data_IF_499456974336
#
_entry.id   IF_499456974336
#
_cell.length_a   1.000
_cell.length_b   1.000
_cell.length_c   1.000
_cell.angle_alpha   90.00
_cell.angle_beta   90.00
_cell.angle_gamma   90.00
#
_symmetry.space_group_name_H-M   'P 1'
#
loop_
_entity.id
_entity.type
_entity.pdbx_description
1 polymer ?
#
# COMPACT_ATOMS: atom_id res chain seq x y z
N UNK A 1 15.52 -5.87 2.32
CA UNK A 1 15.02 -5.14 3.12
C UNK A 1 14.04 -4.14 2.46
N UNK A 2 13.83 -4.19 1.04
CA UNK A 2 13.03 -3.01 0.48
C UNK A 2 11.61 -3.61 0.14
N UNK A 3 11.53 -4.65 0.48
CA UNK A 3 9.90 -5.42 0.54
C UNK A 3 8.99 -5.36 1.92
N UNK A 4 9.99 -4.70 3.03
CA UNK A 4 9.36 -5.09 4.39
C UNK A 4 8.57 -3.44 5.00
N UNK A 5 9.00 -2.50 4.60
CA UNK A 5 8.29 -0.72 4.54
C UNK A 5 7.31 -1.28 3.59
N UNK A 6 6.93 -1.43 2.82
CA UNK A 6 5.74 -1.82 1.87
C UNK A 6 4.90 -2.65 2.51
N UNK A 7 5.44 -4.07 2.81
CA UNK A 7 4.56 -4.83 3.66
C UNK A 7 3.93 -4.54 4.75
N UNK A 8 4.70 -3.80 5.68
CA UNK A 8 4.22 -3.11 7.14
C UNK A 8 2.96 -1.95 6.39
N UNK A 9 3.18 -1.30 5.22
CA UNK A 9 2.31 -0.09 5.06
C UNK A 9 1.18 -0.73 4.90
N UNK A 10 1.32 -1.87 3.79
CA UNK A 10 0.07 -2.10 2.58
C UNK A 10 -1.09 -2.86 3.82
N UNK A 11 0.10 -3.76 4.99
CA UNK A 11 -0.90 -4.58 5.77
C UNK A 11 -1.85 -3.05 6.96
N UNK A 12 -1.36 -2.13 6.91
CA UNK A 12 -1.42 -1.23 7.84
C UNK A 12 -2.51 -0.63 7.11
N UNK A 13 -2.54 -0.07 5.95
CA UNK A 13 -3.47 0.76 4.69
C UNK A 13 -4.62 -0.38 4.84
N UNK A 14 -4.78 -1.39 4.42
CA UNK A 14 -5.69 -2.66 4.47
C UNK A 14 -6.53 -2.77 5.51
N UNK A 15 -5.55 -3.17 6.75
CA UNK A 15 -6.23 -3.17 7.93
C UNK A 15 -7.11 -1.86 8.37
N UNK A 16 -6.66 -0.44 7.89
CA UNK A 16 -7.83 0.78 8.39
C UNK A 16 -8.98 0.55 7.24
N UNK A 17 -8.75 0.44 6.14
CA UNK A 17 -9.46 0.37 5.23
C UNK A 17 -11.14 -1.13 5.46
N UNK A 18 -10.55 -1.95 5.74
CA UNK A 18 -11.12 -2.86 6.27
C UNK A 18 -11.94 -2.51 7.83
N UNK A 19 -11.28 -2.15 8.96
CA UNK A 19 -11.96 -1.20 10.13
C UNK A 19 -12.76 -0.36 9.59
N UNK A 20 -12.51 0.67 8.82
CA UNK A 20 -13.64 1.40 8.14
C UNK A 20 -14.98 1.09 7.24
N UNK A 21 -14.80 0.51 6.67
CA UNK A 21 -15.84 -0.25 5.75
C UNK A 21 -16.50 -1.15 6.41
N UNK A 22 -16.13 -1.87 7.87
CA UNK A 22 -17.01 -2.72 8.57
C UNK A 22 -18.06 -1.52 9.61
N UNK A 23 -17.33 -0.57 9.88
CA UNK A 23 -18.25 1.13 10.49
C UNK A 23 -19.08 1.60 9.93
N UNK A 24 -18.59 1.98 8.35
CA UNK A 24 -19.59 1.97 7.58
C UNK A 24 -19.81 1.55 6.29
N UNK A 25 -20.63 0.41 6.11
CA UNK A 25 -20.93 -0.07 4.36
C UNK A 25 -20.79 0.64 3.72
N UNK A 26 -21.83 1.82 3.87
CA UNK A 26 -22.45 2.69 2.44
C UNK A 26 -20.88 3.53 2.38
N UNK A 27 -20.01 3.47 2.48
CA UNK A 27 -18.87 4.43 2.19
C UNK A 27 -17.83 3.59 1.78
N UNK A 28 -18.05 2.12 1.10
CA UNK A 28 -17.21 1.22 1.35
C UNK A 28 -16.13 1.38 -0.03
N UNK A 29 -17.14 2.05 -1.09
CA UNK A 29 -16.96 2.31 -2.45
C UNK A 29 -15.63 3.24 -2.55
N UNK A 30 -16.08 4.12 -2.05
CA UNK A 30 -14.65 5.23 -1.60
C UNK A 30 -13.77 4.97 -0.77
N UNK A 31 -13.76 3.90 0.03
CA UNK A 31 -13.36 3.65 1.22
C UNK A 31 -11.84 2.94 0.23
N UNK A 32 -12.58 1.89 -0.50
CA UNK A 32 -11.47 0.90 -1.06
C UNK A 32 -11.12 1.67 -2.32
N UNK A 33 -11.41 2.56 -2.89
CA UNK A 33 -10.61 3.51 -3.78
C UNK A 33 -9.81 3.92 -2.96
N UNK A 34 -9.49 4.68 -2.04
CA UNK A 34 -8.45 5.54 -1.58
C UNK A 34 -7.43 4.99 -0.81
N UNK A 35 -8.31 3.25 -0.24
CA UNK A 35 -7.33 2.47 -0.32
C UNK A 35 -5.98 1.81 -1.19
N UNK A 36 -6.60 1.23 -2.35
CA UNK A 36 -5.92 1.09 -3.61
C UNK A 36 -4.71 2.52 -4.21
N UNK A 37 -5.29 3.80 -4.19
CA UNK A 37 -4.39 4.57 -4.08
C UNK A 37 -2.87 4.51 -2.66
N UNK A 38 -3.72 4.20 -1.59
CA UNK A 38 -2.79 4.21 -0.57
C UNK A 38 -1.61 3.34 -0.65
N UNK A 39 -2.43 1.99 -1.08
CA UNK A 39 -1.19 1.12 -1.68
C UNK A 39 -0.33 0.96 -2.54
N UNK A 40 -0.27 2.10 -3.69
CA UNK A 40 0.17 1.88 -4.97
C UNK A 40 1.24 3.02 -4.30
N UNK A 41 1.02 4.17 -3.40
CA UNK A 41 1.80 4.99 -3.26
C UNK A 41 3.08 4.32 -2.30
N UNK A 42 2.50 3.22 -1.60
CA UNK A 42 3.68 2.35 -0.74
C UNK A 42 4.12 1.88 -1.46
N UNK A 43 3.61 1.23 -2.37
CA UNK A 43 4.74 0.14 -3.19
C UNK A 43 5.86 0.65 -4.71
N UNK A 44 5.06 2.70 -5.04
CA UNK A 44 6.24 3.36 -5.94
C UNK A 44 7.06 3.60 -5.06
N UNK A 45 7.47 3.76 -4.11
CA UNK A 45 8.72 3.50 -2.95
C UNK A 45 9.90 2.20 -3.29
N UNK A 46 9.11 1.34 -2.95
CA UNK A 46 9.61 -0.33 -3.17
C UNK A 46 10.18 -0.30 -4.79
N UNK A 47 9.35 0.06 -5.74
CA UNK A 47 10.05 -0.03 -7.17
C UNK A 47 10.96 0.69 -7.29
N UNK A 48 10.62 1.58 -7.20
CA UNK A 48 12.14 2.40 -7.17
C UNK A 48 13.44 2.49 -6.50
N UNK A 49 13.12 1.62 -5.20
CA UNK A 49 14.29 1.02 -4.73
C UNK A 49 14.85 -0.16 -5.19
N UNK A 50 13.51 -1.05 -5.86
CA UNK A 50 13.92 -1.90 -7.06
C UNK A 50 14.75 -1.74 -8.16
N UNK A 51 14.50 -0.82 -9.14
CA UNK A 51 14.55 -0.15 -9.99
C UNK A 51 16.07 0.01 -9.85
N UNK A 52 16.52 0.89 -8.76
CA UNK A 52 17.92 1.47 -8.43
C UNK A 52 18.84 0.05 -8.38
N UNK A 53 18.15 -0.67 -7.48
CA UNK A 53 19.33 -1.94 -6.93
C UNK A 53 19.22 -2.97 -8.75
N UNK A 54 18.32 -2.87 -9.62
CA UNK A 54 18.89 -3.74 -11.12
C UNK A 54 20.25 -2.74 -11.67
N UNK A 55 19.86 -1.17 -11.90
CA UNK A 55 20.85 -0.25 -12.19
C UNK A 55 21.80 -0.72 -11.98
N UNK A 56 22.12 -0.65 -10.52
CA UNK A 56 23.10 -0.97 -9.37
C UNK A 56 24.11 -2.17 -9.85
N UNK A 57 23.37 -2.94 -10.67
CA UNK A 57 23.84 -4.33 -10.56
C UNK A 57 23.62 -5.48 -9.20
N UNK A 58 23.35 -4.99 -8.40
CA UNK A 58 23.43 -5.57 -7.38
C UNK A 58 22.19 -6.52 -6.97
#
# INVERSE_FOLDING_TARGET
MAAIGPGIGIGYVAGKAIEAMARQPEASGMVRTTMFLGIAFTEALALIGFVVFILLGL
#
